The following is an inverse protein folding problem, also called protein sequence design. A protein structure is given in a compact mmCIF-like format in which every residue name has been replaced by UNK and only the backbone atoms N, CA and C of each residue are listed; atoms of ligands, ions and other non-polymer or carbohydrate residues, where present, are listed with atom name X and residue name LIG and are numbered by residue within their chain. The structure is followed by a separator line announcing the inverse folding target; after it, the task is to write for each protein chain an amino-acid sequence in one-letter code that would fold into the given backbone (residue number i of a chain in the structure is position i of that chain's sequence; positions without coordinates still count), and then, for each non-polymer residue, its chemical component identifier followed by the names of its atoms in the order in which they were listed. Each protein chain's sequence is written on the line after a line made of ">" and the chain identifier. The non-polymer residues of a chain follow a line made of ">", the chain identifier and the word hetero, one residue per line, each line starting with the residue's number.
data_IF_368465159539
#
_entry.id   IF_368465159539
#
_cell.length_a   1.000
_cell.length_b   1.000
_cell.length_c   1.000
_cell.angle_alpha   90.00
_cell.angle_beta   90.00
_cell.angle_gamma   90.00
#
_symmetry.space_group_name_H-M   'P 1'
#
loop_
_entity.id
_entity.type
_entity.pdbx_description
1 polymer ?
#
# COMPACT_ATOMS: atom_id res chain seq x y z
N UNK A 1 -8.41 -5.19 8.33
CA UNK A 1 -7.36 -6.73 8.37
C UNK A 1 -5.91 -5.54 9.93
N UNK A 2 -5.44 -4.46 9.29
CA UNK A 2 -4.71 -4.06 9.68
C UNK A 2 -4.78 -3.77 11.53
N UNK A 3 -6.05 -3.09 11.24
CA UNK A 3 -6.70 -2.18 12.59
C UNK A 3 -6.86 -3.47 13.51
N UNK A 4 -7.28 -4.81 12.96
CA UNK A 4 -8.00 -5.69 14.02
C UNK A 4 -6.72 -6.40 14.08
N UNK A 5 -5.52 -6.79 13.40
CA UNK A 5 -4.33 -7.17 13.93
C UNK A 5 -3.46 -6.75 14.90
N UNK A 6 -3.65 -4.95 14.84
CA UNK A 6 -2.95 -3.97 15.65
C UNK A 6 -3.88 -4.36 17.26
N UNK A 7 -5.17 -4.04 17.25
CA UNK A 7 -6.01 -4.56 18.08
C UNK A 7 -5.80 -5.68 18.74
N UNK A 8 -5.61 -6.74 18.11
CA UNK A 8 -5.76 -7.91 18.77
C UNK A 8 -5.15 -9.20 17.92
N UNK A 9 -3.65 -9.08 18.06
CA UNK A 9 -2.29 -9.85 17.44
C UNK A 9 -2.83 -11.67 17.67
N UNK A 10 -3.12 -11.66 18.43
CA UNK A 10 -3.55 -13.36 18.79
C UNK A 10 -5.09 -14.00 18.48
N UNK A 11 -5.98 -13.53 18.65
CA UNK A 11 -6.89 -13.53 17.77
C UNK A 11 -6.81 -13.72 16.46
N UNK A 12 -6.60 -12.19 16.23
CA UNK A 12 -6.21 -12.38 14.52
C UNK A 12 -5.28 -13.32 14.32
N UNK A 13 -4.41 -13.71 14.60
CA UNK A 13 -3.39 -14.58 14.05
C UNK A 13 -3.81 -15.87 14.06
N UNK A 14 -4.28 -16.27 14.73
CA UNK A 14 -4.94 -17.69 15.26
C UNK A 14 -4.49 -18.90 14.38
N UNK A 15 -3.95 -20.08 14.25
CA UNK A 15 -3.81 -20.67 13.13
C UNK A 15 -2.78 -20.46 12.23
N UNK A 16 -1.99 -18.75 11.54
CA UNK A 16 -1.40 -18.26 10.77
C UNK A 16 0.15 -19.28 11.08
N UNK A 17 0.71 -18.84 10.42
CA UNK A 17 2.29 -20.05 10.41
C UNK A 17 3.37 -18.41 10.00
N UNK A 18 2.61 -17.62 9.71
CA UNK A 18 3.44 -16.14 9.33
C UNK A 18 2.34 -15.22 8.73
N UNK A 19 3.22 -13.87 8.44
CA UNK A 19 2.45 -12.81 7.98
C UNK A 19 3.42 -12.18 6.93
N UNK A 20 2.29 -11.94 5.90
CA UNK A 20 3.13 -11.22 4.37
C UNK A 20 2.36 -9.54 4.59
N UNK A 21 3.36 -8.45 4.52
CA UNK A 21 3.36 -7.28 4.10
C UNK A 21 4.13 -6.64 3.77
N UNK A 22 3.68 -5.27 3.19
CA UNK A 22 4.38 -4.05 2.46
C UNK A 22 5.28 -3.57 3.01
N UNK A 23 6.49 -2.94 2.78
CA UNK A 23 7.23 -2.11 3.33
C UNK A 23 6.50 -0.91 4.51
N UNK A 24 5.38 -0.20 3.14
CA UNK A 24 4.50 1.05 3.93
C UNK A 24 3.97 0.34 5.61
N UNK A 25 3.81 -0.99 6.21
CA UNK A 25 3.28 -1.74 6.65
C UNK A 25 3.72 -2.11 7.54
N UNK A 26 5.30 -1.85 7.34
CA UNK A 26 6.07 -2.82 8.41
C UNK A 26 6.26 -3.10 9.53
N UNK A 27 6.45 -1.99 9.78
CA UNK A 27 6.80 -1.53 11.27
C UNK A 27 5.56 -2.10 11.81
N UNK A 28 4.65 -1.54 11.79
CA UNK A 28 3.00 -1.53 12.39
C UNK A 28 3.05 -3.05 12.43
N UNK A 29 3.37 -3.89 11.28
CA UNK A 29 3.02 -5.41 11.76
C UNK A 29 4.10 -6.07 11.83
N UNK A 30 5.41 -5.87 12.14
CA UNK A 30 6.36 -6.42 13.13
C UNK A 30 6.44 -5.77 14.39
N UNK A 31 5.78 -4.73 14.85
CA UNK A 31 5.48 -4.78 16.65
C UNK A 31 4.00 -5.37 17.09
N UNK A 32 3.02 -5.54 15.96
CA UNK A 32 1.85 -6.42 16.77
C UNK A 32 2.07 -8.07 16.26
N UNK A 33 2.90 -8.37 15.37
CA UNK A 33 3.44 -9.67 15.22
C UNK A 33 4.29 -10.21 16.97
N UNK A 34 5.35 -9.06 17.27
CA UNK A 34 6.33 -9.41 17.90
C UNK A 34 5.78 -10.44 19.16
N UNK A 35 4.83 -10.30 19.80
CA UNK A 35 4.06 -11.36 21.09
C UNK A 35 3.56 -12.18 20.41
N UNK A 36 3.53 -12.80 19.18
CA UNK A 36 3.05 -13.93 18.23
C UNK A 36 4.17 -14.68 18.19
N UNK A 37 4.89 -13.95 18.10
CA UNK A 37 6.38 -14.82 17.70
C UNK A 37 6.23 -15.21 16.23
N UNK A 38 5.12 -14.52 15.31
CA UNK A 38 5.10 -15.26 13.94
C UNK A 38 6.50 -14.94 12.92
N UNK A 39 6.90 -15.43 12.18
CA UNK A 39 7.38 -14.70 11.40
C UNK A 39 6.96 -13.56 9.93
N UNK A 40 7.65 -12.55 9.72
CA UNK A 40 6.90 -11.46 8.99
C UNK A 40 8.23 -11.50 7.70
N UNK A 41 7.40 -11.55 6.61
CA UNK A 41 7.62 -11.48 5.25
C UNK A 41 7.14 -10.29 4.41
N UNK A 42 8.19 -10.20 3.85
CA UNK A 42 8.37 -8.67 3.15
C UNK A 42 7.91 -8.51 1.48
N UNK A 43 7.05 -7.89 1.31
CA UNK A 43 6.77 -7.78 -0.55
C UNK A 43 7.17 -6.25 -0.73
N UNK A 44 7.51 -6.02 -1.13
CA UNK A 44 8.34 -4.69 -2.11
C UNK A 44 7.52 -4.32 -2.87
N UNK A 45 7.18 -2.94 -2.86
CA UNK A 45 6.81 -2.62 -4.13
C UNK A 45 7.59 -2.19 -5.14
N UNK A 46 7.27 -1.88 -6.14
CA UNK A 46 8.17 -1.64 -7.19
C UNK A 46 8.16 0.07 -7.43
N UNK A 47 9.82 0.26 -7.04
CA UNK A 47 10.31 1.63 -6.61
C UNK A 47 9.96 2.30 -7.64
N UNK A 48 9.49 2.36 -8.82
CA UNK A 48 9.24 3.05 -9.63
C UNK A 48 7.87 3.48 -9.73
N UNK A 49 6.88 2.82 -8.82
CA UNK A 49 5.14 3.22 -8.58
C UNK A 49 5.59 5.00 -7.89
N UNK A 50 6.21 5.06 -6.49
CA UNK A 50 6.13 6.06 -5.64
C UNK A 50 7.10 6.97 -6.61
N UNK A 51 7.85 6.90 -7.19
CA UNK A 51 8.53 7.78 -8.59
C UNK A 51 7.69 8.51 -9.19
N UNK A 52 6.93 7.91 -9.58
CA UNK A 52 6.17 8.34 -11.09
C UNK A 52 5.17 9.40 -10.09
N UNK A 53 4.68 8.79 -8.72
CA UNK A 53 3.84 9.70 -8.33
C UNK A 53 4.40 11.00 -8.14
N UNK A 54 5.54 11.03 -7.68
CA UNK A 54 6.48 12.09 -7.08
C UNK A 54 6.91 12.85 -8.66
N UNK A 55 6.78 12.01 -9.66
CA UNK A 55 7.13 12.89 -11.32
C UNK A 55 5.89 13.94 -11.30
N UNK A 56 4.75 13.05 -11.26
CA UNK A 56 3.45 14.20 -11.42
C UNK A 56 3.54 15.09 -10.67
N UNK A 57 3.43 14.88 -9.13
CA UNK A 57 2.85 15.89 -8.21
C UNK A 57 4.03 17.11 -8.12
N UNK A 58 5.28 16.66 -9.12
CA UNK A 58 6.21 17.94 -9.43
C UNK A 58 5.60 18.89 -10.09
N UNK A 59 4.40 18.99 -11.16
CA UNK A 59 3.71 19.81 -12.01
C UNK A 59 2.52 19.77 -11.66
N UNK A 60 1.71 18.76 -11.34
CA UNK A 60 0.41 18.39 -11.26
C UNK A 60 -0.49 17.69 -10.19
N UNK A 61 -1.65 18.30 -10.00
CA UNK A 61 -2.47 17.67 -8.22
C UNK A 61 -2.67 16.27 -8.79
N UNK A 62 -1.98 15.28 -8.04
CA UNK A 62 -2.71 13.89 -8.00
C UNK A 62 -3.37 13.74 -7.34
N UNK A 63 -4.86 12.76 -7.53
CA UNK A 63 -5.68 12.50 -7.11
C UNK A 63 -5.38 10.76 -6.86
N UNK A 64 -5.99 10.83 -5.57
CA UNK A 64 -5.91 8.55 -5.34
C UNK A 64 -7.04 8.36 -4.92
N UNK A 65 -7.90 7.20 -5.05
CA UNK A 65 -8.77 7.04 -4.46
C UNK A 65 -8.78 5.58 -4.18
N UNK A 66 -8.82 5.29 -2.65
CA UNK A 66 -8.17 3.87 -2.22
C UNK A 66 -9.79 3.56 -1.34
N UNK A 67 -9.31 2.13 -0.99
CA UNK A 67 -10.49 2.05 0.02
C UNK A 67 -10.34 1.99 1.60
N UNK A 68 -9.08 2.17 2.19
CA UNK A 68 -8.75 2.69 3.31
C UNK A 68 -7.98 3.91 3.88
N UNK A 69 -8.42 5.14 4.56
CA UNK A 69 -8.27 6.11 4.90
C UNK A 69 -6.58 6.19 5.58
N UNK A 70 -6.39 5.29 5.96
CA UNK A 70 -5.03 5.13 7.14
C UNK A 70 -3.69 4.80 5.49
N UNK A 71 -4.21 4.42 4.78
CA UNK A 71 -3.09 4.16 3.92
C UNK A 71 -3.06 5.76 2.88
N UNK A 72 -3.16 6.82 3.44
CA UNK A 72 -3.08 7.61 2.98
C UNK A 72 -1.93 8.81 3.55
N UNK A 73 -2.25 8.57 4.90
CA UNK A 73 -1.26 8.89 6.33
C UNK A 73 0.04 8.15 6.02
N UNK A 74 0.22 6.67 5.43
CA UNK A 74 1.49 5.80 5.59
C UNK A 74 2.37 6.03 4.29
N UNK A 75 1.35 6.43 3.06
CA UNK A 75 1.98 6.78 1.78
C UNK A 75 2.92 8.35 1.78
N UNK A 76 1.92 8.75 2.50
CA UNK A 76 2.53 10.29 2.16
C UNK A 76 3.91 10.48 2.96
N UNK A 77 3.68 9.42 4.24
CA UNK A 77 5.11 9.80 4.93
C UNK A 77 5.70 9.02 4.17
N UNK A 78 5.68 8.55 3.79
CA UNK A 78 6.52 7.10 2.57
C UNK A 78 6.89 7.89 1.67
N UNK A 79 6.44 8.73 0.88
CA UNK A 79 6.91 9.77 -0.06
C UNK A 79 7.68 10.86 0.49
N UNK A 80 7.44 11.35 1.74
CA UNK A 80 8.14 11.93 2.69
C UNK A 80 9.86 11.45 2.28
N UNK A 81 9.94 10.18 3.25
CA UNK A 81 11.05 9.41 3.11
C UNK A 81 11.80 9.44 1.86
N UNK A 82 11.14 9.67 0.78
CA UNK A 82 11.58 9.02 -0.53
C UNK A 82 12.07 10.59 -1.08
N UNK A 83 12.18 11.64 -0.30
CA UNK A 83 12.49 12.93 -0.20
C UNK A 83 11.98 13.87 -0.79
N UNK A 84 10.71 13.55 -1.01
CA UNK A 84 9.71 14.75 -1.38
C UNK A 84 8.91 15.69 -0.52
N UNK A 85 9.21 17.12 -1.00
CA UNK A 85 9.45 18.76 -0.25
C UNK A 85 7.43 18.81 0.19
N UNK A 86 7.55 19.52 1.54
CA UNK A 86 5.98 19.77 2.03
C UNK A 86 4.95 20.16 0.49
N UNK A 87 5.65 21.21 -0.76
CA UNK A 87 5.14 21.15 -1.79
C UNK A 87 4.80 20.43 -2.33
N UNK A 88 5.41 19.03 -2.68
CA UNK A 88 5.25 18.00 -3.66
C UNK A 88 4.29 17.43 -3.59
N UNK A 89 4.24 16.72 -1.17
CA UNK A 89 3.30 16.36 -0.67
C UNK A 89 1.65 17.02 -0.93
N UNK A 90 1.53 18.36 -0.98
CA UNK A 90 0.52 19.09 -0.51
C UNK A 90 -0.12 18.78 -2.32
N UNK A 91 0.24 18.24 -3.30
CA UNK A 91 -0.41 18.01 -4.18
C UNK A 91 -1.10 16.53 -4.52
N UNK A 92 -0.34 15.42 -3.35
CA UNK A 92 -1.05 14.33 -3.66
C UNK A 92 -2.29 14.23 -2.41
N UNK A 93 -3.36 14.33 -3.14
CA UNK A 93 -4.43 13.80 -2.48
C UNK A 93 -5.58 12.79 -2.34
N UNK A 94 -5.24 11.79 -1.60
CA UNK A 94 -5.69 10.57 -1.80
C UNK A 94 -6.97 10.59 -0.68
N UNK A 95 -8.07 9.62 -1.13
CA UNK A 95 -9.42 9.69 -0.76
C UNK A 95 -10.44 9.02 -0.22
N UNK A 96 -10.95 8.53 0.03
CA UNK A 96 -12.34 7.69 -0.07
C UNK A 96 -13.03 7.81 -1.15
N UNK A 97 -13.90 7.19 -1.75
CA UNK A 97 -14.39 7.20 -2.62
C UNK A 97 -15.89 8.17 -2.88
N UNK A 98 -16.19 8.56 -1.44
CA UNK A 98 -17.38 9.33 -1.44
C UNK A 98 -16.57 10.75 -1.55
N UNK A 99 -15.53 10.97 -1.08
CA UNK A 99 -14.69 12.32 -1.33
C UNK A 99 -14.20 12.40 -2.64
N UNK A 100 -13.89 11.28 -3.48
CA UNK A 100 -13.03 11.56 -4.75
C UNK A 100 -13.95 12.58 -5.41
N UNK A 101 -15.09 13.10 -5.60
CA UNK A 101 -15.72 14.08 -6.41
C UNK A 101 -15.12 15.62 -6.05
N UNK A 102 -15.41 15.66 -4.96
CA UNK A 102 -14.70 16.93 -3.94
C UNK A 102 -13.43 17.37 -4.37
N UNK A 103 -12.30 16.31 -4.12
CA UNK A 103 -11.14 16.40 -4.52
C UNK A 103 -10.93 16.97 -5.84
N UNK A 104 -11.44 15.77 -7.25
CA UNK A 104 -11.60 16.51 -8.64
C UNK A 104 -11.50 17.60 -8.12
N UNK A 105 -12.97 18.21 -7.86
CA UNK A 105 -13.13 19.73 -7.99
C UNK A 105 -11.99 20.83 -7.14
N UNK A 106 -11.71 20.27 -6.59
CA UNK A 106 -10.55 21.13 -6.02
C UNK A 106 -9.11 21.23 -6.58
N UNK A 107 -9.15 20.02 -7.52
CA UNK A 107 -8.07 19.81 -8.31
C UNK A 107 -7.93 20.44 -10.01
N UNK A 108 -6.68 21.32 -10.18
CA UNK A 108 -6.73 21.57 -11.54
C UNK A 108 -7.34 20.34 -12.76
N UNK A 109 -7.64 21.19 -14.26
CA UNK A 109 -8.17 19.98 -15.05
C UNK A 109 -7.44 19.09 -15.61
N UNK A 110 -5.75 19.26 -15.25
CA UNK A 110 -4.63 18.51 -15.94
C UNK A 110 -4.01 17.37 -14.62
N UNK A 111 -5.20 17.61 -13.33
CA UNK A 111 -4.80 16.29 -12.39
C UNK A 111 -4.64 15.34 -12.65
N UNK A 112 -3.85 14.57 -12.27
CA UNK A 112 -3.54 12.84 -12.47
C UNK A 112 -4.64 11.49 -11.65
N UNK A 113 -5.70 11.71 -11.89
CA UNK A 113 -6.64 10.65 -11.37
C UNK A 113 -6.29 8.93 -11.68
N UNK A 114 -5.97 8.46 -10.18
CA UNK A 114 -5.46 7.36 -9.72
C UNK A 114 -6.95 6.68 -9.00
N UNK A 115 -6.81 5.16 -9.40
CA UNK A 115 -7.86 4.54 -8.70
C UNK A 115 -7.73 3.39 -8.13
N UNK A 116 -7.73 3.06 -7.19
CA UNK A 116 -7.50 1.53 -6.53
C UNK A 116 -8.43 0.19 -7.63
N UNK A 117 -7.68 -0.71 -7.32
CA UNK A 117 -9.02 -2.13 -7.83
C UNK A 117 -9.82 -2.20 -6.96
N UNK A 118 -9.85 -1.70 -6.13
CA UNK A 118 -10.53 -2.21 -4.77
C UNK A 118 -11.71 -1.81 -5.22
N UNK A 119 -11.84 -0.13 -5.50
CA UNK A 119 -12.75 0.89 -5.57
C UNK A 119 -13.28 1.16 -6.44
N UNK A 120 -12.52 0.27 -7.71
CA UNK A 120 -12.71 1.27 -9.05
C UNK A 120 -14.29 0.71 -9.67
N UNK A 121 -14.99 -0.10 -9.56
CA UNK A 121 -16.30 -0.52 -9.46
C UNK A 121 -17.36 0.61 -9.18
N UNK A 122 -16.79 1.17 -7.86
CA UNK A 122 -17.83 1.85 -7.10
C UNK A 122 -17.82 3.56 -7.51
N UNK A 123 -16.52 3.85 -8.53
CA UNK A 123 -16.39 4.78 -8.53
C UNK A 123 -15.95 5.41 -10.14
N UNK A 124 -16.29 4.11 -10.76
CA UNK A 124 -16.57 3.95 -12.29
C UNK A 124 -17.20 4.84 -13.10
N UNK A 125 -18.38 4.79 -12.76
CA UNK A 125 -19.44 6.12 -13.24
C UNK A 125 -18.85 7.86 -12.64
N UNK A 126 -18.34 7.60 -11.85
CA UNK A 126 -17.86 9.13 -11.39
C UNK A 126 -16.56 9.60 -12.02
N UNK A 127 -15.36 8.69 -12.89
CA UNK A 127 -14.15 8.93 -13.04
C UNK A 127 -14.51 9.65 -14.26
N UNK A 128 -13.45 10.88 -14.51
CA UNK A 128 -12.70 11.27 -15.63
C UNK A 128 -12.44 10.10 -16.52
N UNK A 129 -12.60 10.11 -18.29
CA UNK A 129 -12.09 9.85 -19.16
C UNK A 129 -10.80 9.28 -18.82
N UNK A 130 -10.10 10.17 -18.55
CA UNK A 130 -8.42 9.70 -18.33
C UNK A 130 -8.23 9.73 -16.86
N UNK A 131 -8.64 8.73 -16.15
CA UNK A 131 -8.42 8.54 -14.78
C UNK A 131 -7.87 7.10 -15.22
N UNK A 132 -6.83 6.54 -14.45
CA UNK A 132 -5.73 5.73 -14.63
C UNK A 132 -6.07 4.62 -13.71
N UNK A 133 -6.05 3.12 -14.06
CA UNK A 133 -6.28 2.06 -13.38
C UNK A 133 -5.09 2.13 -12.23
N UNK A 134 -5.01 2.40 -10.71
CA UNK A 134 -4.13 1.86 -9.97
C UNK A 134 -2.88 0.91 -10.07
N UNK A 135 -3.70 -0.41 -10.59
CA UNK A 135 -3.39 -1.73 -10.67
C UNK A 135 -2.37 -1.65 -12.29
N UNK A 136 -2.43 -1.03 -13.08
CA UNK A 136 -1.26 -0.61 -14.02
C UNK A 136 -0.45 0.29 -13.11
N UNK A 137 0.38 0.73 -12.24
CA UNK A 137 0.86 1.49 -12.01
C UNK A 137 1.48 0.73 -10.24
N UNK A 138 0.98 -0.32 -9.83
CA UNK A 138 1.25 -0.84 -8.12
C UNK A 138 1.94 -2.20 -9.06
N UNK A 139 2.77 -2.47 -9.28
CA UNK A 139 3.36 -3.95 -9.34
C UNK A 139 4.35 -4.02 -8.02
N UNK A 140 4.62 -5.56 -7.85
CA UNK A 140 5.25 -5.98 -6.77
C UNK A 140 6.91 -6.13 -8.09
N UNK A 141 7.79 -5.60 -6.97
CA UNK A 141 9.00 -5.58 -7.37
C UNK A 141 9.92 -6.74 -7.83
N UNK A 142 10.22 -6.73 -9.45
CA UNK A 142 10.43 -7.92 -9.68
C UNK A 142 11.74 -8.61 -8.74
N UNK A 143 11.60 -10.18 -8.73
CA UNK A 143 11.65 -11.28 -7.92
C UNK A 143 11.40 -11.34 -6.36
N UNK A 144 10.41 -10.66 -6.38
CA UNK A 144 9.48 -10.19 -4.67
C UNK A 144 8.57 -11.39 -4.69
N UNK A 145 8.31 -11.84 -5.38
CA UNK A 145 7.09 -13.18 -5.24
C UNK A 145 8.03 -14.52 -5.40
N UNK A 146 9.56 -14.81 -6.12
CA UNK A 146 10.36 -15.76 -5.98
C UNK A 146 11.10 -15.60 -4.54
N UNK A 147 11.91 -14.77 -4.03
CA UNK A 147 12.23 -14.34 -2.73
C UNK A 147 11.14 -15.00 -1.89
N UNK A 148 10.02 -14.59 -1.73
CA UNK A 148 8.99 -14.66 -1.03
C UNK A 148 8.50 -16.31 -0.53
N UNK A 149 8.55 -16.87 -1.85
CA UNK A 149 8.64 -18.43 -1.70
C UNK A 149 10.13 -19.07 -1.49
N UNK A 150 10.76 -18.78 -1.59
CA UNK A 150 12.08 -18.81 -0.70
C UNK A 150 12.27 -19.00 0.75
N UNK A 151 12.08 -17.82 0.93
CA UNK A 151 12.19 -17.55 2.25
C UNK A 151 10.42 -18.42 3.20
N UNK A 152 9.81 -18.71 2.68
CA UNK A 152 8.80 -19.48 3.22
C UNK A 152 8.95 -20.79 3.17
N UNK A 153 9.35 -21.57 1.66
CA UNK A 153 9.60 -22.47 1.87
C UNK A 153 11.07 -22.78 2.56
N UNK A 154 11.95 -22.32 3.33
CA UNK A 154 12.64 -22.40 3.67
C UNK A 154 12.57 -22.50 5.31
N UNK A 155 11.68 -21.37 5.96
CA UNK A 155 10.96 -21.49 7.43
C UNK A 155 10.07 -22.48 7.36
N UNK A 156 8.74 -23.11 6.38
CA UNK A 156 8.39 -24.41 6.53
C UNK A 156 9.12 -26.24 6.64
N UNK A 157 10.84 -25.38 5.71
CA UNK A 157 11.67 -26.76 6.33
C UNK A 157 12.56 -27.10 7.32
N UNK A 158 12.95 -25.58 7.97
CA UNK A 158 13.21 -25.81 9.14
C UNK A 158 12.76 -26.29 10.18
N UNK A 159 11.01 -25.69 10.63
CA UNK A 159 10.02 -26.32 11.20
C UNK A 159 9.85 -27.64 11.02
N UNK A 160 9.94 -28.41 10.41
CA UNK A 160 9.86 -29.91 9.57
C UNK A 160 11.27 -30.56 10.61
N UNK A 161 11.87 -29.76 10.51
CA UNK A 161 13.44 -30.39 10.92
C UNK A 161 13.56 -30.50 12.87
N UNK A 162 12.91 -29.13 13.21
CA UNK A 162 12.72 -29.34 14.74
C UNK A 162 11.70 -29.78 15.09
N UNK A 163 10.89 -30.58 14.72
CA UNK A 163 9.49 -31.70 15.62
C UNK A 163 9.99 -32.56 15.18
N UNK A 164 11.37 -32.94 14.54
CA UNK A 164 11.49 -34.21 14.54
C UNK A 164 12.43 -35.10 15.26
#
# INVERSE_FOLDING_TARGET
>A
LLAELVANPVGTLAGAWGVVTTDCHRAEVESAVRTVGLPVYRVALDPEFPQTILRWAQSRDVVMAVGDERFAGVFLRFLGQLGAGPKVIARVRIVLPARLRAALRASGDDAVVLVSPLVHREVESKLPLQARPLAAHWRLAHGTLERLRAEIAYDLAAKRKGHA
#
